data_IF_742147216302
#
_entry.id   IF_742147216302
#
_cell.length_a   1.000
_cell.length_b   1.000
_cell.length_c   1.000
_cell.angle_alpha   90.00
_cell.angle_beta   90.00
_cell.angle_gamma   90.00
#
_symmetry.space_group_name_H-M   'P 1'
#
loop_
_entity.id
_entity.type
_entity.pdbx_description
1 polymer ?
#
# COMPACT_ATOMS: atom_id res chain seq x y z
N UNK A 1 5.58 -11.88 -1.09
CA UNK A 1 4.09 -11.81 -0.42
C UNK A 1 4.16 -12.63 -2.27
N UNK A 2 3.26 -13.04 -2.59
CA UNK A 2 2.19 -13.02 -3.84
C UNK A 2 0.90 -12.65 -4.11
N UNK A 3 0.89 -12.86 -5.58
CA UNK A 3 -0.88 -11.94 -5.91
C UNK A 3 -1.41 -13.19 -5.67
N UNK A 4 -3.07 -12.19 -4.88
CA UNK A 4 -4.24 -12.81 -4.31
C UNK A 4 -4.57 -13.39 -5.40
N UNK A 5 -5.48 -14.17 -5.30
CA UNK A 5 -6.56 -14.99 -6.27
C UNK A 5 -8.11 -15.04 -5.50
N UNK A 6 -8.89 -15.24 -6.29
CA UNK A 6 -10.72 -15.04 -5.76
C UNK A 6 -10.71 -16.46 -4.75
N UNK A 7 -9.64 -16.86 -5.25
CA UNK A 7 -9.79 -18.51 -3.82
C UNK A 7 -9.02 -17.66 -2.46
N UNK A 8 -8.48 -16.83 -2.49
CA UNK A 8 -7.55 -16.41 -1.34
C UNK A 8 -8.95 -15.56 -0.55
N UNK A 9 -9.63 -14.98 -0.93
CA UNK A 9 -10.69 -14.00 -0.74
C UNK A 9 -11.16 -14.03 0.96
N UNK A 10 -11.53 -15.84 0.90
CA UNK A 10 -12.33 -16.22 2.23
C UNK A 10 -11.30 -16.02 3.34
N UNK A 11 -10.27 -16.56 3.23
CA UNK A 11 -8.87 -16.44 4.04
C UNK A 11 -8.66 -14.74 4.20
N UNK A 12 -8.68 -13.91 3.77
CA UNK A 12 -8.03 -12.66 3.78
C UNK A 12 -9.40 -11.98 4.60
N UNK A 13 -10.57 -12.14 3.94
CA UNK A 13 -12.13 -11.83 4.74
C UNK A 13 -11.89 -11.95 6.08
N UNK A 14 -11.40 -13.03 6.38
CA UNK A 14 -11.39 -13.64 8.29
C UNK A 14 -10.34 -12.71 8.74
N UNK A 15 -9.18 -12.58 8.34
CA UNK A 15 -8.22 -11.84 9.12
C UNK A 15 -9.19 -10.61 9.03
N UNK A 16 -9.31 -9.57 7.91
CA UNK A 16 -9.80 -8.90 7.98
C UNK A 16 -10.68 -8.44 9.40
N UNK A 17 -12.00 -9.47 9.15
CA UNK A 17 -12.91 -9.06 10.41
C UNK A 17 -12.43 -9.41 11.75
N UNK A 18 -11.18 -10.19 11.76
CA UNK A 18 -10.92 -10.23 13.23
C UNK A 18 -10.00 -9.15 13.51
N UNK A 19 -9.36 -8.31 12.80
CA UNK A 19 -8.25 -7.55 13.25
C UNK A 19 -8.33 -5.74 13.19
N UNK A 20 -9.57 -5.35 12.21
CA UNK A 20 -10.57 -4.27 11.53
C UNK A 20 -11.27 -3.81 12.25
N UNK A 21 -11.31 -2.70 12.97
CA UNK A 21 -13.14 -2.51 13.76
C UNK A 21 -13.88 -2.23 12.62
N UNK A 22 -13.76 -1.37 11.63
CA UNK A 22 -14.23 -1.54 10.25
C UNK A 22 -14.33 -1.83 9.14
N UNK A 23 -14.31 -3.19 9.04
CA UNK A 23 -14.12 -4.02 8.15
C UNK A 23 -14.43 -3.96 6.57
N UNK A 24 -13.69 -4.33 5.68
CA UNK A 24 -14.06 -4.62 4.48
C UNK A 24 -15.44 -5.53 4.18
N UNK A 25 -15.99 -5.54 3.49
CA UNK A 25 -16.75 -6.93 2.89
C UNK A 25 -15.94 -7.60 2.03
N UNK A 26 -16.64 -8.40 1.93
CA UNK A 26 -16.36 -9.52 0.79
C UNK A 26 -16.45 -9.25 -0.36
N UNK A 27 -17.42 -8.15 -1.01
CA UNK A 27 -17.42 -7.23 -2.40
C UNK A 27 -16.57 -6.47 -2.45
N UNK A 28 -15.79 -6.01 -1.15
CA UNK A 28 -15.10 -4.60 -1.78
C UNK A 28 -13.32 -5.68 -2.20
N UNK A 29 -13.09 -6.40 -1.49
CA UNK A 29 -11.85 -7.44 -1.97
C UNK A 29 -12.19 -8.28 -3.51
N UNK A 30 -13.88 -8.44 -4.08
CA UNK A 30 -13.67 -9.19 -5.15
C UNK A 30 -13.46 -8.32 -5.98
N UNK A 31 -14.35 -6.71 -5.83
CA UNK A 31 -14.18 -5.63 -6.47
C UNK A 31 -12.43 -5.19 -6.86
N UNK A 32 -11.73 -5.36 -5.95
CA UNK A 32 -10.66 -5.05 -5.91
C UNK A 32 -9.63 -5.59 -7.16
N UNK A 33 -9.84 -6.71 -6.53
CA UNK A 33 -9.50 -7.51 -7.98
C UNK A 33 -10.23 -7.76 -9.06
N UNK A 34 -11.36 -7.32 -9.43
CA UNK A 34 -12.04 -6.81 -10.83
C UNK A 34 -11.18 -5.36 -11.37
N UNK A 35 -11.26 -4.78 -10.28
CA UNK A 35 -10.27 -3.43 -11.03
C UNK A 35 -8.93 -3.74 -11.32
N UNK A 36 -7.86 -4.75 -11.26
CA UNK A 36 -6.86 -5.05 -11.67
C UNK A 36 -5.91 -4.34 -10.30
N UNK A 37 -6.49 -3.63 -8.86
CA UNK A 37 -5.57 -3.60 -8.30
C UNK A 37 -4.46 -4.47 -7.63
N UNK A 38 -3.61 -4.03 -7.24
CA UNK A 38 -2.43 -5.03 -6.59
C UNK A 38 -2.82 -5.68 -5.57
N UNK A 39 -3.37 -6.43 -5.51
CA UNK A 39 -3.57 -7.30 -4.33
C UNK A 39 -2.76 -8.41 -3.81
N UNK A 40 -1.98 -8.51 -2.92
CA UNK A 40 -1.19 -9.51 -3.00
C UNK A 40 -1.18 -10.08 -1.09
N UNK A 41 -1.02 -11.34 -1.46
CA UNK A 41 -1.26 -12.00 0.22
C UNK A 41 0.38 -12.37 1.04
N UNK A 42 0.74 -12.78 1.91
CA UNK A 42 1.76 -13.36 2.71
C UNK A 42 1.30 -14.78 2.53
N UNK A 43 2.14 -15.51 2.43
CA UNK A 43 1.51 -16.87 2.73
C UNK A 43 2.90 -17.66 3.82
N UNK A 44 2.72 -19.01 4.30
CA UNK A 44 3.51 -19.33 4.81
C UNK A 44 3.16 -21.04 5.28
N UNK A 45 3.73 -22.08 4.53
CA UNK A 45 2.85 -23.16 4.75
C UNK A 45 1.82 -23.54 4.38
N UNK A 46 1.23 -23.08 3.16
CA UNK A 46 -0.34 -22.61 2.80
C UNK A 46 -1.20 -22.12 3.73
N UNK A 47 -0.74 -21.21 4.42
CA UNK A 47 -1.65 -20.26 5.54
C UNK A 47 -1.30 -19.09 5.20
N UNK A 48 -2.27 -18.57 4.83
CA UNK A 48 -2.64 -16.48 4.51
C UNK A 48 -1.94 -16.04 6.25
N UNK A 49 -0.68 -15.44 6.34
CA UNK A 49 -0.83 -14.47 7.36
C UNK A 49 -1.10 -12.88 7.13
N UNK A 50 -1.11 -12.72 6.34
CA UNK A 50 -1.44 -10.92 5.78
C UNK A 50 -1.68 -10.74 4.38
N UNK A 51 -2.11 -9.44 4.37
CA UNK A 51 -2.56 -9.26 2.87
C UNK A 51 -2.43 -8.08 2.79
N UNK A 52 -2.18 -7.02 1.57
CA UNK A 52 -2.36 -5.50 1.18
C UNK A 52 -3.01 -5.80 -0.31
N UNK A 53 -3.55 -4.32 -0.14
CA UNK A 53 -4.28 -3.93 -1.35
C UNK A 53 -3.65 -2.58 -1.90
N UNK A 54 -3.21 -2.18 -2.89
CA UNK A 54 -2.68 -0.96 -3.75
C UNK A 54 -3.49 -0.84 -5.25
N UNK A 55 -3.85 0.65 -5.28
CA UNK A 55 -4.64 1.05 -6.20
C UNK A 55 -3.73 2.39 -6.84
N UNK A 56 -3.41 1.62 -8.03
CA UNK A 56 -2.61 3.01 -8.93
C UNK A 56 -3.28 3.56 -9.52
N UNK A 57 -2.73 4.87 -9.56
CA UNK A 57 -3.43 6.15 -10.02
C UNK A 57 -2.52 7.41 -10.72
N UNK A 58 -2.80 6.72 -12.27
CA UNK A 58 -1.80 7.36 -12.83
C UNK A 58 -0.18 7.32 -12.84
N UNK A 59 0.65 8.01 -12.22
CA UNK A 59 2.09 7.68 -11.71
C UNK A 59 2.09 7.79 -10.20
N UNK A 60 0.66 7.44 -9.53
CA UNK A 60 0.99 7.91 -8.22
C UNK A 60 0.02 6.53 -7.54
N UNK A 61 0.06 6.01 -6.24
CA UNK A 61 -0.75 5.18 -6.31
C UNK A 61 -0.96 5.31 -4.37
N UNK A 62 -2.10 4.52 -4.06
CA UNK A 62 -2.91 4.60 -2.84
C UNK A 62 -2.93 2.95 -2.21
N UNK A 63 -2.43 2.89 -0.85
CA UNK A 63 -2.10 1.69 -0.32
C UNK A 63 -4.12 1.58 0.53
N UNK A 64 -4.97 1.14 0.34
CA UNK A 64 -6.15 0.76 0.52
C UNK A 64 -6.42 0.40 1.84
N UNK A 65 -5.39 -0.79 2.02
CA UNK A 65 -5.93 -1.86 2.80
C UNK A 65 -4.41 -2.89 3.59
N UNK A 66 -3.80 -2.80 4.51
CA UNK A 66 -2.87 -3.49 4.62
C UNK A 66 -3.67 -4.42 6.32
N UNK A 67 -3.78 -5.39 6.18
CA UNK A 67 -3.68 -6.66 7.33
C UNK A 67 -3.03 -7.85 7.81
N UNK A 68 -2.55 -7.73 9.02
CA UNK A 68 -2.11 -9.22 9.35
C UNK A 68 -3.00 -9.56 10.19
N UNK A 69 -2.57 -11.38 10.65
CA UNK A 69 -3.35 -12.01 11.12
C UNK A 69 -3.31 -11.87 12.94
N UNK A 70 -4.04 -11.55 13.43
CA UNK A 70 -3.68 -11.54 14.98
C UNK A 70 -2.33 -12.48 15.23
N UNK A 71 -2.69 -13.76 15.46
CA UNK A 71 -1.49 -14.60 15.97
C UNK A 71 0.28 -14.11 15.32
N UNK A 72 -0.02 -13.38 14.05
CA UNK A 72 1.51 -12.63 13.26
C UNK A 72 1.98 -11.41 13.82
N UNK A 73 1.16 -10.68 14.04
CA UNK A 73 1.19 -9.63 15.13
C UNK A 73 2.53 -9.11 15.66
N UNK A 74 3.10 -7.27 15.74
CA UNK A 74 4.36 -7.38 17.10
C UNK A 74 5.26 -8.56 15.56
N UNK A 75 5.65 -9.01 14.93
CA UNK A 75 6.80 -9.46 14.35
C UNK A 75 7.21 -9.28 13.53
N UNK A 76 6.86 -7.84 13.20
CA UNK A 76 7.48 -7.14 11.93
C UNK A 76 6.94 -7.51 10.55
N UNK A 77 6.06 -8.57 10.33
CA UNK A 77 5.26 -8.66 9.34
C UNK A 77 4.47 -7.90 8.42
N UNK A 78 3.84 -6.92 9.29
CA UNK A 78 3.24 -5.37 8.93
C UNK A 78 4.53 -4.94 8.29
N UNK A 79 5.01 -4.56 9.00
CA UNK A 79 6.61 -3.39 7.91
C UNK A 79 7.30 -4.25 7.08
N UNK A 80 7.58 -5.83 6.82
CA UNK A 80 8.07 -6.26 5.97
C UNK A 80 7.09 -6.74 4.77
N UNK A 81 6.00 -6.69 4.93
CA UNK A 81 4.77 -6.58 3.53
C UNK A 81 4.37 -5.10 3.10
N UNK A 82 4.84 -3.77 4.22
CA UNK A 82 4.68 -2.70 3.46
C UNK A 82 5.55 -2.53 3.25
N UNK A 83 6.89 -2.68 3.16
CA UNK A 83 8.29 -2.36 2.36
C UNK A 83 7.89 -3.28 0.92
N UNK A 84 7.68 -4.53 0.64
CA UNK A 84 7.35 -5.15 -0.07
C UNK A 84 6.25 -4.08 -1.36
N UNK A 85 5.42 -3.83 -0.76
CA UNK A 85 4.26 -2.93 -1.71
C UNK A 85 4.87 -2.09 -1.85
N UNK A 86 5.58 -0.99 -1.24
CA UNK A 86 6.44 0.17 -1.62
C UNK A 86 7.68 -0.02 -2.85
N UNK A 87 8.17 -1.33 -2.82
CA UNK A 87 9.23 -1.91 -4.11
C UNK A 87 8.26 -1.84 -5.26
N UNK A 88 6.59 -2.61 -4.75
CA UNK A 88 6.29 -2.97 -5.91
C UNK A 88 5.77 -1.84 -6.58
N UNK A 89 5.39 -0.46 -5.72
CA UNK A 89 5.01 0.81 -6.64
C UNK A 89 6.31 0.84 -7.18
N UNK A 90 7.16 1.24 -6.41
CA UNK A 90 8.70 2.09 -7.08
C UNK A 90 8.84 1.05 -8.45
N UNK A 91 9.02 -0.20 -8.36
CA UNK A 91 9.31 -1.00 -9.92
C UNK A 91 8.33 -0.40 -10.88
N UNK A 92 7.13 -0.17 -10.50
CA UNK A 92 5.75 0.23 -11.56
C UNK A 92 6.31 1.51 -11.90
N UNK A 93 7.48 2.54 -11.50
CA UNK A 93 7.64 3.42 -11.47
C UNK A 93 6.63 5.14 -10.67
N UNK A 94 5.82 4.35 -9.89
CA UNK A 94 4.92 5.28 -9.28
C UNK A 94 6.25 6.28 -8.24
N UNK A 95 5.35 7.30 -8.65
CA UNK A 95 6.03 8.73 -7.89
C UNK A 95 6.28 8.31 -6.23
N UNK A 96 4.95 8.65 -6.32
CA UNK A 96 4.54 8.22 -4.27
C UNK A 96 3.87 7.29 -3.96
N UNK A 97 3.19 6.57 -3.01
CA UNK A 97 2.33 6.44 -2.56
C UNK A 97 1.48 6.93 -1.34
N UNK A 98 -0.33 7.03 -1.29
CA UNK A 98 -0.77 7.55 -0.70
C UNK A 98 -1.73 6.48 0.31
N UNK A 99 -1.72 6.82 1.63
CA UNK A 99 -2.69 6.06 2.43
C UNK A 99 -3.55 6.82 2.87
N UNK A 100 -5.12 6.60 3.60
CA UNK A 100 -5.29 7.02 4.92
C UNK A 100 -5.67 6.59 6.03
N UNK A 101 -5.62 6.95 7.28
CA UNK A 101 -6.12 6.20 8.62
C UNK A 101 -6.31 6.93 9.70
N UNK A 102 -7.60 6.02 10.38
CA UNK A 102 -8.23 6.62 11.27
C UNK A 102 -7.01 7.35 12.57
N UNK A 103 -7.52 8.40 12.63
CA UNK A 103 -6.60 9.14 13.75
C UNK A 103 -6.26 8.30 15.08
N UNK A 104 -7.62 7.27 15.49
CA UNK A 104 -7.41 6.83 16.73
C UNK A 104 -6.14 5.46 16.77
N UNK A 105 -5.95 5.14 15.17
CA UNK A 105 -5.05 4.03 14.98
C UNK A 105 -3.44 4.69 15.14
N UNK A 106 -3.16 4.44 16.47
CA UNK A 106 -1.71 4.65 16.85
C UNK A 106 -0.65 3.52 16.23
N UNK A 107 -1.28 2.63 16.36
CA UNK A 107 -0.67 1.24 15.99
C UNK A 107 0.49 1.21 14.28
N UNK A 108 -1.24 1.59 13.62
CA UNK A 108 -0.89 2.03 12.30
C UNK A 108 0.01 3.31 11.68
N UNK A 109 -0.44 4.29 12.65
CA UNK A 109 0.52 5.37 12.55
C UNK A 109 1.57 5.25 12.29
N UNK A 110 2.12 4.63 14.17
CA UNK A 110 3.74 3.97 14.12
C UNK A 110 4.27 3.39 12.73
N UNK A 111 3.76 2.03 12.66
CA UNK A 111 3.66 1.73 11.05
C UNK A 111 4.23 2.48 10.20
N UNK A 112 3.23 3.03 9.64
CA UNK A 112 3.35 3.85 8.72
C UNK A 112 4.46 4.75 8.63
N UNK A 113 4.41 5.59 9.91
CA UNK A 113 5.76 6.81 9.98
C UNK A 113 7.20 5.95 10.36
N UNK A 114 7.27 5.17 10.49
CA UNK A 114 8.46 4.44 10.71
C UNK A 114 9.24 3.36 8.99
N UNK A 115 8.44 3.51 8.38
CA UNK A 115 8.14 3.28 6.86
C UNK A 115 8.46 4.19 6.33
N UNK A 116 8.16 5.26 6.16
CA UNK A 116 8.82 6.70 5.51
C UNK A 116 7.61 7.56 5.11
N UNK A 117 6.34 7.28 5.77
CA UNK A 117 5.44 8.05 5.58
C UNK A 117 4.95 9.05 6.09
N UNK A 118 5.32 10.17 5.97
CA UNK A 118 4.69 11.90 6.65
C UNK A 118 3.20 11.94 6.19
N UNK A 119 2.76 12.50 7.34
CA UNK A 119 1.70 13.39 7.54
C UNK A 119 1.60 14.10 6.29
N UNK A 120 0.24 14.19 5.55
CA UNK A 120 0.36 15.27 4.19
C UNK A 120 -1.00 16.31 4.69
N UNK A 121 -2.03 15.77 5.61
CA UNK A 121 -3.02 16.52 5.72
C UNK A 121 -4.10 15.87 6.93
N UNK A 122 -5.04 16.21 7.46
CA UNK A 122 -6.29 16.05 7.98
C UNK A 122 -7.50 16.09 7.46
N UNK A 123 -8.27 15.38 7.18
CA UNK A 123 -9.80 15.04 6.75
C UNK A 123 -10.59 15.18 8.16
N UNK A 124 -11.35 16.03 8.00
CA UNK A 124 -12.10 16.35 9.75
C UNK A 124 -13.06 15.41 9.34
N UNK A 125 -13.88 14.77 10.24
CA UNK A 125 -15.41 13.82 10.51
C UNK A 125 -14.86 12.75 9.78
N UNK A 126 -14.18 12.29 8.70
CA UNK A 126 -14.08 11.47 7.64
C UNK A 126 -14.80 10.10 7.70
N UNK A 127 -14.44 9.27 8.97
CA UNK A 127 -14.34 8.16 9.46
C UNK A 127 -15.75 8.24 10.78
N UNK A 128 -17.04 7.43 10.55
CA UNK A 128 -18.05 6.82 11.30
C UNK A 128 -17.41 5.90 12.62
N UNK A 129 -18.10 6.47 13.48
CA UNK A 129 -17.52 5.16 14.29
C UNK A 129 -18.74 5.39 15.89
N UNK A 130 -18.12 4.52 16.42
CA UNK A 130 -19.51 4.50 17.70
C UNK A 130 -19.90 5.49 18.59
N UNK A 131 -19.15 6.83 18.46
CA UNK A 131 -19.37 8.37 19.45
C UNK A 131 -19.74 9.06 18.25
N UNK A 132 -19.76 8.49 16.92
CA UNK A 132 -20.11 9.66 15.84
C UNK A 132 -19.04 9.63 14.84
N UNK A 133 -18.03 10.27 14.21
CA UNK A 133 -17.03 10.53 13.91
C UNK A 133 -16.04 10.84 14.01
N UNK A 134 -14.64 10.60 13.25
CA UNK A 134 -13.51 10.91 13.38
C UNK A 134 -12.52 11.04 12.29
N UNK A 135 -11.05 12.08 12.94
CA UNK A 135 -10.47 12.48 11.67
C UNK A 135 -9.95 11.13 10.74
N UNK A 136 -9.39 11.19 9.66
CA UNK A 136 -8.32 10.48 8.82
C UNK A 136 -7.62 11.34 8.44
N UNK A 137 -6.26 10.52 8.83
CA UNK A 137 -4.84 11.80 8.60
C UNK A 137 -4.51 10.70 7.06
N UNK A 138 -4.16 11.63 6.11
CA UNK A 138 -3.37 11.66 5.22
C UNK A 138 -1.82 11.51 4.66
N UNK A 139 -1.23 11.00 4.88
CA UNK A 139 0.00 10.17 4.74
C UNK A 139 0.35 10.08 3.31
N UNK A 140 2.06 9.96 3.19
CA UNK A 140 1.96 10.21 1.81
C UNK A 140 3.47 9.64 1.97
N UNK A 141 4.24 8.26 1.57
CA UNK A 141 5.47 8.47 1.13
C UNK A 141 6.44 8.66 0.05
N UNK A 142 6.94 9.31 -0.45
CA UNK A 142 7.78 9.86 -1.69
C UNK A 142 8.68 8.79 -2.36
N UNK A 143 8.72 8.06 -3.51
CA UNK A 143 9.29 7.17 -3.44
C UNK A 143 10.50 7.60 -4.57
N UNK A 144 11.87 7.05 -4.26
CA UNK A 144 13.48 7.82 -4.98
C UNK A 144 13.33 7.30 -6.37
N UNK A 145 12.69 8.41 -7.93
CA UNK A 145 13.17 8.00 -8.70
C UNK A 145 14.34 7.99 -9.10
N UNK A 146 14.86 7.11 -9.98
CA UNK A 146 16.49 6.92 -10.74
C UNK A 146 16.19 7.88 -11.34
N UNK A 147 17.95 8.80 -10.99
CA UNK A 147 17.95 9.90 -11.68
C UNK A 147 17.50 9.06 -13.40
N UNK A 148 16.96 9.93 -14.52
CA UNK A 148 17.41 9.30 -15.64
C UNK A 148 18.83 10.28 -15.81
N UNK A 149 19.77 9.36 -16.02
CA UNK A 149 20.76 10.49 -16.46
C UNK A 149 20.73 10.62 -18.31
N UNK A 150 20.47 11.83 -18.41
CA UNK A 150 20.35 12.55 -19.73
C UNK A 150 21.19 11.60 -20.59
N UNK A 151 20.26 10.98 -21.47
CA UNK A 151 21.36 10.28 -22.27
C UNK A 151 22.36 11.18 -23.60
N UNK A 152 23.40 11.24 -23.14
CA UNK A 152 24.37 11.97 -23.50
C UNK A 152 24.14 11.95 -25.16
N UNK A 153 23.43 12.94 -25.67
CA UNK A 153 23.37 13.08 -27.13
C UNK A 153 24.64 12.91 -27.88
N UNK A 154 24.76 11.84 -28.03
CA UNK A 154 25.90 11.96 -29.75
C UNK A 154 25.21 12.65 -30.37
N UNK A 155 26.08 13.72 -30.33
CA UNK A 155 25.99 14.83 -31.57
C UNK A 155 26.26 14.20 -33.02
N UNK A 156 25.59 13.78 -33.92
CA UNK A 156 26.44 13.53 -35.18
C UNK A 156 26.70 14.65 -36.22
N UNK A 157 27.92 14.77 -36.14
CA UNK A 157 28.56 15.39 -37.27
C UNK A 157 30.04 16.69 -36.95
N UNK A 158 30.75 16.50 -36.22
CA UNK A 158 31.52 16.85 -37.00
C UNK A 158 32.34 16.67 -37.87
N UNK A 159 32.04 17.07 -39.07
CA UNK A 159 32.93 16.25 -39.89
C UNK A 159 34.08 17.09 -40.02
N UNK A 160 35.18 16.46 -39.98
CA UNK A 160 36.60 17.19 -39.93
C UNK A 160 36.92 17.07 -41.76
N UNK A 161 37.00 19.14 -41.40
CA UNK A 161 37.15 19.48 -43.11
C UNK A 161 38.71 19.62 -42.88
N UNK A 162 39.56 18.48 -43.30
CA UNK A 162 41.04 19.00 -43.69
C UNK A 162 41.12 18.82 -45.03
#
# INVERSE_FOLDING_TARGET
>A
MRAMTLEDVDAVLAIEQAVQAYPWTRGNFIDALGHGYICRVEEDGGEIRGFAVLMPVLDEAELLNIGVAAGQQRKGLGRAMLREMLDVAHKMKMRRVFLEVRASNAAALALYRSSGFGKLGVRRDYYQNASGSEDAITMVCELKQEATLPHAGVWPGERANG
#
